data_IF_490218698624
#
_entry.id   IF_490218698624
#
_cell.length_a   1.000
_cell.length_b   1.000
_cell.length_c   1.000
_cell.angle_alpha   90.00
_cell.angle_beta   90.00
_cell.angle_gamma   90.00
#
_symmetry.space_group_name_H-M   'P 1'
#
loop_
_entity.id
_entity.type
_entity.pdbx_description
1 polymer ?
#
# COMPACT_ATOMS: atom_id res chain seq x y z
N UNK A 1 14.14 -21.48 -43.03
CA UNK A 1 14.99 -20.60 -42.51
C UNK A 1 14.48 -20.63 -40.67
N UNK A 2 14.94 -20.99 -39.73
CA UNK A 2 14.51 -21.15 -38.63
C UNK A 2 14.91 -19.82 -38.04
N UNK A 3 13.34 -18.99 -37.47
CA UNK A 3 13.80 -18.20 -36.71
C UNK A 3 14.45 -18.61 -35.07
N UNK A 4 15.83 -18.33 -34.81
CA UNK A 4 16.32 -18.30 -33.75
C UNK A 4 15.23 -17.90 -32.54
N UNK A 5 14.64 -18.94 -31.82
CA UNK A 5 14.51 -18.11 -30.78
C UNK A 5 15.33 -17.76 -29.82
N UNK A 6 14.88 -16.31 -29.51
CA UNK A 6 15.41 -15.41 -28.32
C UNK A 6 15.15 -16.28 -27.39
N UNK A 7 16.18 -16.54 -26.55
CA UNK A 7 16.55 -16.76 -25.42
C UNK A 7 16.89 -15.84 -24.41
N UNK A 8 17.08 -15.88 -22.93
CA UNK A 8 17.71 -15.12 -22.14
C UNK A 8 18.27 -15.53 -21.12
N UNK A 9 18.80 -15.09 -19.83
CA UNK A 9 19.25 -15.07 -19.24
C UNK A 9 18.42 -15.42 -17.58
N UNK A 10 17.99 -16.50 -17.25
CA UNK A 10 16.36 -16.18 -16.32
C UNK A 10 17.36 -16.22 -15.26
N UNK A 11 17.02 -15.87 -14.01
CA UNK A 11 17.69 -16.04 -12.47
C UNK A 11 16.15 -16.01 -11.67
N UNK A 12 16.17 -17.07 -10.79
CA UNK A 12 15.32 -16.92 -9.36
C UNK A 12 16.23 -16.99 -8.52
N UNK A 13 15.05 -17.41 -7.08
CA UNK A 13 15.42 -17.67 -6.01
C UNK A 13 14.21 -18.15 -5.27
N UNK A 14 14.86 -19.03 -4.47
CA UNK A 14 13.86 -20.00 -3.57
C UNK A 14 14.09 -19.64 -1.88
N UNK A 15 13.45 -19.47 -1.31
CA UNK A 15 13.42 -19.38 0.05
C UNK A 15 12.52 -19.70 1.64
N UNK A 16 12.43 -19.93 2.27
CA UNK A 16 11.53 -20.23 3.64
C UNK A 16 10.79 -19.01 3.16
N UNK A 17 9.02 -19.30 3.24
CA UNK A 17 8.20 -18.85 3.64
C UNK A 17 7.74 -17.87 5.00
N UNK A 18 8.48 -18.24 5.58
CA UNK A 18 8.28 -17.73 7.06
C UNK A 18 9.67 -17.14 7.74
N UNK A 19 11.00 -17.39 7.44
CA UNK A 19 11.61 -16.87 7.76
C UNK A 19 12.37 -15.89 6.48
N UNK A 20 12.16 -15.88 5.63
CA UNK A 20 12.39 -15.54 3.94
C UNK A 20 14.06 -15.88 3.82
N UNK A 21 14.92 -16.76 4.83
CA UNK A 21 16.01 -17.30 4.70
C UNK A 21 16.44 -17.92 2.75
N UNK A 22 16.81 -18.35 2.49
CA UNK A 22 17.51 -18.36 0.88
C UNK A 22 17.40 -20.31 1.58
N UNK A 23 16.71 -20.96 0.57
CA UNK A 23 16.70 -22.44 0.72
C UNK A 23 17.86 -22.86 -0.55
N UNK A 24 19.00 -23.14 0.35
CA UNK A 24 20.22 -24.07 -0.79
C UNK A 24 19.43 -25.42 -1.22
N UNK A 25 19.87 -25.92 -1.97
CA UNK A 25 19.38 -27.25 -2.70
C UNK A 25 18.13 -27.35 -3.09
N UNK A 26 16.90 -26.23 -3.42
CA UNK A 26 15.76 -26.36 -3.80
C UNK A 26 15.91 -26.76 -5.41
N UNK A 27 14.86 -27.67 -5.72
CA UNK A 27 14.44 -28.16 -7.06
C UNK A 27 14.00 -27.08 -7.89
N UNK A 28 14.05 -26.71 -9.00
CA UNK A 28 13.39 -25.86 -9.78
C UNK A 28 12.87 -26.18 -11.20
N UNK A 29 11.74 -26.50 -11.20
CA UNK A 29 11.71 -27.30 -12.96
C UNK A 29 10.85 -26.22 -13.72
N UNK A 30 11.27 -25.98 -14.85
CA UNK A 30 10.62 -25.02 -15.45
C UNK A 30 9.99 -26.19 -17.00
N UNK A 31 8.73 -26.06 -16.99
CA UNK A 31 7.72 -26.79 -18.22
C UNK A 31 8.21 -26.87 -19.51
N UNK A 32 8.24 -27.43 -20.22
CA UNK A 32 9.04 -27.39 -21.63
C UNK A 32 10.75 -27.16 -21.47
N UNK A 33 11.33 -27.08 -20.61
CA UNK A 33 12.81 -26.86 -20.96
C UNK A 33 13.50 -28.25 -19.81
N UNK A 34 13.95 -28.93 -20.38
CA UNK A 34 14.71 -30.59 -20.33
C UNK A 34 15.55 -31.04 -18.87
N UNK A 35 15.64 -29.49 -18.17
CA UNK A 35 16.54 -29.58 -17.02
C UNK A 35 16.03 -29.16 -15.83
N UNK A 36 15.94 -29.84 -14.98
CA UNK A 36 15.89 -28.60 -13.39
C UNK A 36 17.25 -28.12 -13.05
N UNK A 37 17.16 -27.06 -12.17
CA UNK A 37 17.86 -25.80 -11.65
C UNK A 37 17.90 -26.58 -10.05
N UNK A 38 19.25 -26.19 -9.45
CA UNK A 38 19.40 -26.43 -8.44
C UNK A 38 19.99 -25.33 -7.38
N UNK A 39 19.14 -24.51 -6.32
CA UNK A 39 19.87 -23.42 -5.83
C UNK A 39 20.72 -23.60 -5.23
N UNK A 40 21.57 -22.38 -5.26
CA UNK A 40 22.70 -22.40 -4.41
C UNK A 40 22.82 -21.76 -3.38
N UNK A 41 24.03 -22.21 -2.36
CA UNK A 41 23.87 -21.55 -0.55
C UNK A 41 22.96 -20.18 -0.70
N UNK A 42 22.87 -19.30 -1.63
CA UNK A 42 21.89 -17.97 -1.61
C UNK A 42 20.92 -18.65 -2.21
N UNK A 43 20.08 -19.57 -1.99
CA UNK A 43 18.86 -20.05 -2.35
C UNK A 43 18.80 -19.74 -4.59
N UNK A 44 19.80 -19.35 -5.20
CA UNK A 44 20.04 -18.92 -6.29
C UNK A 44 19.84 -19.94 -7.28
N UNK A 45 18.92 -19.94 -8.46
CA UNK A 45 19.25 -20.70 -9.79
C UNK A 45 19.34 -19.46 -10.50
N UNK A 46 19.95 -20.38 -11.99
CA UNK A 46 19.99 -19.78 -13.37
C UNK A 46 20.34 -20.65 -14.13
N UNK A 47 19.22 -20.20 -15.58
CA UNK A 47 19.14 -21.16 -16.63
C UNK A 47 18.81 -20.01 -17.71
N UNK A 48 19.15 -20.47 -19.42
CA UNK A 48 19.02 -19.66 -20.21
C UNK A 48 17.82 -20.40 -21.05
N UNK A 49 16.51 -19.60 -21.14
CA UNK A 49 15.40 -19.99 -21.41
C UNK A 49 15.09 -18.98 -23.08
N UNK A 50 14.42 -19.73 -23.50
CA UNK A 50 13.55 -19.06 -24.35
C UNK A 50 12.54 -18.22 -24.08
N UNK A 51 12.11 -16.91 -25.06
CA UNK A 51 11.19 -16.26 -24.34
C UNK A 51 10.05 -17.27 -24.55
N UNK A 52 8.95 -17.30 -23.85
CA UNK A 52 7.48 -17.83 -23.18
C UNK A 52 7.15 -17.81 -22.14
N UNK A 53 5.78 -18.30 -22.26
CA UNK A 53 4.99 -18.91 -21.37
C UNK A 53 5.45 -20.06 -20.28
N UNK A 54 5.48 -20.26 -19.25
CA UNK A 54 5.84 -21.64 -18.56
C UNK A 54 5.59 -21.07 -17.08
N UNK A 55 5.24 -23.45 -17.15
CA UNK A 55 5.04 -23.20 -15.80
C UNK A 55 5.98 -23.48 -14.86
N UNK A 56 6.72 -23.02 -13.93
CA UNK A 56 7.82 -23.06 -12.88
C UNK A 56 7.30 -23.84 -11.74
N UNK A 57 7.95 -24.95 -11.27
CA UNK A 57 7.60 -25.31 -10.17
C UNK A 57 8.89 -25.49 -9.49
N UNK A 58 8.98 -24.43 -7.98
CA UNK A 58 10.24 -24.97 -6.84
C UNK A 58 9.81 -26.08 -5.95
N UNK A 59 10.68 -27.22 -5.41
CA UNK A 59 10.24 -27.43 -4.28
C UNK A 59 11.74 -27.71 -3.75
N UNK A 60 11.69 -28.58 -2.29
CA UNK A 60 12.91 -28.44 -1.54
C UNK A 60 12.88 -29.71 -0.72
N UNK A 61 13.71 -30.55 -0.13
CA UNK A 61 13.85 -31.25 0.87
C UNK A 61 13.24 -30.50 2.28
N UNK A 62 12.55 -31.10 3.07
CA UNK A 62 11.38 -30.83 3.89
C UNK A 62 10.66 -29.76 3.84
N UNK A 63 10.56 -29.05 3.02
CA UNK A 63 9.59 -27.53 2.06
C UNK A 63 8.90 -28.31 1.66
N UNK A 64 7.41 -27.89 0.90
CA UNK A 64 6.40 -27.82 0.54
C UNK A 64 6.90 -27.22 -0.75
N UNK A 65 5.96 -27.67 -2.18
CA UNK A 65 6.08 -27.59 -3.45
C UNK A 65 5.12 -25.90 -3.81
N UNK A 66 5.75 -25.23 -4.63
CA UNK A 66 5.11 -24.12 -5.64
C UNK A 66 5.32 -23.83 -6.57
N UNK A 67 4.05 -23.67 -7.32
CA UNK A 67 4.15 -23.29 -8.41
C UNK A 67 3.04 -22.39 -9.23
N UNK A 68 3.92 -22.02 -10.30
CA UNK A 68 3.18 -20.60 -11.09
C UNK A 68 3.41 -20.42 -12.48
N UNK A 69 2.41 -20.35 -13.56
CA UNK A 69 2.61 -19.89 -14.42
C UNK A 69 2.86 -18.71 -14.91
N UNK A 70 3.70 -18.29 -15.40
CA UNK A 70 4.25 -16.76 -15.79
C UNK A 70 4.76 -16.93 -16.84
N UNK A 71 4.66 -15.72 -17.85
CA UNK A 71 5.43 -15.07 -19.10
C UNK A 71 6.81 -14.85 -18.78
N UNK A 72 7.84 -15.50 -19.15
CA UNK A 72 8.79 -15.18 -18.97
C UNK A 72 10.02 -14.31 -19.95
N UNK A 73 10.45 -13.75 -19.66
CA UNK A 73 11.25 -12.37 -20.77
C UNK A 73 12.29 -11.65 -20.18
N UNK A 74 13.02 -11.05 -21.14
CA UNK A 74 14.09 -10.33 -20.69
C UNK A 74 13.83 -9.10 -19.88
N UNK A 75 12.48 -8.83 -20.00
CA UNK A 75 11.34 -7.79 -18.96
C UNK A 75 11.36 -8.37 -17.60
N UNK A 76 11.15 -9.62 -17.63
CA UNK A 76 10.70 -10.34 -16.38
C UNK A 76 11.61 -11.39 -15.92
N UNK A 77 13.22 -11.62 -16.03
CA UNK A 77 13.65 -12.04 -15.64
C UNK A 77 14.39 -12.88 -14.44
N UNK A 78 13.61 -12.47 -13.92
CA UNK A 78 13.55 -13.11 -12.12
C UNK A 78 12.28 -13.79 -11.53
N UNK A 79 11.81 -14.77 -11.01
CA UNK A 79 11.09 -15.78 -10.24
C UNK A 79 11.84 -16.07 -8.58
N UNK A 80 10.45 -15.45 -7.63
CA UNK A 80 10.93 -15.96 -6.30
C UNK A 80 9.93 -16.73 -6.46
N UNK A 81 9.98 -18.18 -5.43
CA UNK A 81 9.48 -18.99 -4.85
C UNK A 81 9.78 -18.94 -3.00
N UNK A 82 8.76 -18.71 -2.26
CA UNK A 82 8.46 -18.60 -0.75
C UNK A 82 8.31 -20.09 -0.59
N UNK A 83 8.53 -20.88 -0.27
CA UNK A 83 8.30 -22.59 0.08
C UNK A 83 8.13 -22.80 1.64
N UNK A 84 6.29 -23.19 2.32
CA UNK A 84 6.18 -23.72 3.59
C UNK A 84 7.40 -25.02 4.00
N UNK A 85 7.12 -25.26 5.15
CA UNK A 85 7.91 -26.21 5.41
C UNK A 85 6.91 -27.35 5.86
N UNK A 86 7.14 -28.53 5.55
CA UNK A 86 5.82 -29.54 5.35
C UNK A 86 5.46 -29.76 6.60
N UNK A 87 6.62 -30.06 8.03
CA UNK A 87 5.66 -30.14 9.24
C UNK A 87 4.39 -28.74 9.81
N UNK A 88 4.83 -27.60 9.16
CA UNK A 88 3.52 -26.69 8.95
C UNK A 88 2.35 -26.49 7.85
N UNK A 89 2.49 -27.50 7.14
CA UNK A 89 1.39 -28.13 6.01
C UNK A 89 0.55 -28.67 6.86
N UNK A 90 0.95 -29.78 7.16
CA UNK A 90 0.07 -30.26 8.49
C UNK A 90 -0.97 -29.75 9.27
N UNK A 91 -0.42 -28.75 10.26
CA UNK A 91 -0.82 -28.01 11.50
C UNK A 91 -2.13 -27.15 10.09
N UNK A 92 -1.69 -26.65 9.17
CA UNK A 92 -3.01 -25.67 8.62
C UNK A 92 -3.83 -26.70 8.07
N UNK A 93 -3.60 -27.69 7.32
CA UNK A 93 -4.69 -29.02 7.35
C UNK A 93 -5.28 -29.45 8.22
N UNK A 94 -5.11 -29.50 9.43
CA UNK A 94 -6.02 -29.37 10.51
C UNK A 94 -7.11 -28.71 11.27
N UNK A 95 -7.04 -27.21 10.73
CA UNK A 95 -7.13 -26.03 11.20
C UNK A 95 -8.84 -25.83 10.07
N UNK A 96 -8.57 -25.81 9.06
CA UNK A 96 -8.98 -26.44 7.37
C UNK A 96 -10.40 -27.00 7.54
N UNK A 97 -10.44 -28.08 8.26
CA UNK A 97 -11.22 -29.21 8.61
C UNK A 97 -12.22 -29.13 9.40
N UNK A 98 -12.00 -28.15 10.77
CA UNK A 98 -13.01 -28.46 11.52
C UNK A 98 -13.65 -26.68 12.12
N UNK A 99 -14.01 -26.06 10.93
CA UNK A 99 -14.67 -24.77 10.39
C UNK A 99 -15.90 -24.92 9.56
N UNK A 100 -16.31 -26.06 9.13
CA UNK A 100 -17.62 -26.25 8.76
C UNK A 100 -18.49 -26.91 9.87
N UNK A 101 -19.26 -25.96 10.19
CA UNK A 101 -20.50 -26.69 11.02
C UNK A 101 -21.60 -26.19 9.91
N UNK A 102 -22.73 -27.26 9.68
CA UNK A 102 -23.71 -26.71 8.40
C UNK A 102 -24.60 -26.48 9.24
N UNK A 103 -25.26 -24.63 8.69
CA UNK A 103 -26.36 -23.90 8.53
C UNK A 103 -27.73 -24.70 8.32
N UNK A 104 -28.08 -25.42 9.45
CA UNK A 104 -29.47 -26.20 9.20
C UNK A 104 -30.57 -25.24 9.10
N UNK A 105 -31.09 -25.15 7.58
CA UNK A 105 -32.25 -24.54 7.39
C UNK A 105 -33.65 -25.32 7.56
N UNK A 106 -34.17 -24.85 8.89
CA UNK A 106 -35.38 -25.64 9.27
C UNK A 106 -36.65 -24.14 9.33
N UNK A 107 -37.89 -24.40 8.49
CA UNK A 107 -38.90 -23.78 8.34
C UNK A 107 -39.36 -23.31 9.69
N UNK A 108 -40.14 -22.07 9.39
CA UNK A 108 -41.03 -21.49 10.60
C UNK A 108 -42.34 -21.79 9.99
N UNK A 109 -43.58 -22.44 10.90
CA UNK A 109 -44.91 -22.19 10.78
C UNK A 109 -45.43 -21.28 11.64
N UNK A 110 -46.60 -20.34 11.51
CA UNK A 110 -47.21 -19.33 11.46
C UNK A 110 -47.79 -20.07 13.14
N UNK A 111 -48.23 -19.38 14.53
CA UNK A 111 -49.01 -19.51 14.87
C UNK A 111 -49.28 -18.18 15.92
N UNK A 112 -50.75 -18.01 16.34
CA UNK A 112 -51.50 -16.70 17.49
C UNK A 112 -51.13 -17.03 18.43
N UNK A 113 -51.64 -16.00 19.70
CA UNK A 113 -52.39 -15.83 20.46
C UNK A 113 -51.98 -14.59 21.57
N UNK A 114 -52.28 -13.54 21.65
CA UNK A 114 -53.75 -12.79 22.71
C UNK A 114 -53.12 -12.88 23.77
N UNK A 115 -52.75 -12.00 24.76
CA UNK A 115 -53.82 -10.74 25.08
C UNK A 115 -53.47 -9.49 25.93
N UNK A 116 -54.21 -8.49 26.83
CA UNK A 116 -54.88 -7.07 26.27
C UNK A 116 -53.76 -5.76 27.30
N UNK A 117 -54.44 -4.90 26.70
CA UNK A 117 -54.40 -3.66 28.48
C UNK A 117 -53.61 -2.32 27.80
N UNK A 118 -54.80 -1.52 27.53
CA UNK A 118 -54.75 -0.06 27.41
C UNK A 118 -53.69 1.27 27.40
N UNK A 119 -54.45 1.81 26.26
CA UNK A 119 -54.22 3.64 26.09
C UNK A 119 -55.00 4.12 27.32
N UNK A 120 -55.08 5.68 27.45
CA UNK A 120 -55.10 6.58 26.38
C UNK A 120 -54.28 7.78 26.20
N UNK A 121 -53.97 8.66 25.16
CA UNK A 121 -54.26 9.99 24.69
C UNK A 121 -55.30 10.89 25.24
N UNK A 122 -54.72 12.32 25.56
CA UNK A 122 -55.89 13.14 24.74
C UNK A 122 -55.28 14.12 24.23
N UNK A 123 -56.31 14.93 23.68
CA UNK A 123 -55.97 15.77 22.24
C UNK A 123 -55.92 16.78 22.02
N UNK A 124 -55.69 17.39 20.80
CA UNK A 124 -55.41 18.78 20.17
C UNK A 124 -56.64 20.04 20.17
N UNK A 125 -56.35 21.09 20.25
CA UNK A 125 -57.09 22.37 20.04
C UNK A 125 -56.22 23.77 19.31
N UNK A 126 -57.08 24.15 18.23
CA UNK A 126 -56.31 25.25 17.17
C UNK A 126 -56.17 26.13 17.99
N UNK A 127 -55.36 27.23 16.91
CA UNK A 127 -55.90 28.60 17.02
C UNK A 127 -55.30 30.17 18.21
N UNK A 128 -54.62 30.92 17.57
CA UNK A 128 -54.36 32.08 17.39
C UNK A 128 -53.09 32.73 17.38
N UNK A 129 -53.82 34.13 16.21
CA UNK A 129 -52.69 35.06 16.10
C UNK A 129 -52.37 36.01 16.74
N UNK A 130 -50.97 36.48 17.01
CA UNK A 130 -50.95 38.09 17.90
C UNK A 130 -49.99 38.73 17.37
N UNK A 131 -49.14 39.43 17.09
CA UNK A 131 -47.96 39.98 16.78
C UNK A 131 -47.70 41.08 17.15
N UNK A 132 -45.91 41.12 17.20
CA UNK A 132 -44.37 42.03 17.13
C UNK A 132 -44.17 42.79 18.59
N UNK A 133 -43.08 42.77 18.72
CA UNK A 133 -41.91 42.54 18.35
C UNK A 133 -41.09 43.02 19.14
N UNK A 134 -39.69 42.70 18.66
CA UNK A 134 -37.92 42.84 19.26
C UNK A 134 -37.10 41.92 19.72
N UNK A 135 -35.82 41.99 19.44
CA UNK A 135 -35.05 43.23 19.40
C UNK A 135 -33.50 42.37 19.01
N UNK A 136 -32.53 42.87 17.94
CA UNK A 136 -31.15 42.67 17.88
C UNK A 136 -30.64 41.04 17.84
N UNK A 137 -29.79 40.59 17.24
CA UNK A 137 -29.13 39.53 16.61
C UNK A 137 -28.21 39.99 15.68
N UNK A 138 -26.97 40.41 16.77
CA UNK A 138 -25.89 40.84 16.28
C UNK A 138 -24.91 39.79 15.02
N UNK A 139 -25.38 39.86 14.21
CA UNK A 139 -24.84 38.97 12.79
C UNK A 139 -23.03 39.09 13.43
N UNK A 140 -22.20 38.13 13.64
CA UNK A 140 -20.82 37.71 13.93
C UNK A 140 -20.49 37.84 12.24
N UNK A 141 -19.76 38.16 11.70
CA UNK A 141 -18.99 37.96 10.56
C UNK A 141 -18.57 36.94 10.22
N UNK A 142 -19.57 36.47 8.58
CA UNK A 142 -19.12 35.03 7.90
C UNK A 142 -17.69 35.17 7.52
N UNK A 143 -16.56 34.80 8.35
CA UNK A 143 -14.77 34.90 8.01
C UNK A 143 -15.09 34.10 6.17
N UNK A 144 -14.75 35.11 5.51
CA UNK A 144 -14.64 34.72 4.11
C UNK A 144 -13.96 33.48 3.43
N UNK A 145 -14.56 32.73 3.20
CA UNK A 145 -13.78 31.41 2.09
C UNK A 145 -12.92 31.89 1.60
N UNK A 146 -11.64 32.19 1.63
CA UNK A 146 -10.32 32.09 0.95
C UNK A 146 -10.14 31.65 -0.28
N UNK A 147 -10.74 32.77 -1.51
CA UNK A 147 -11.05 32.38 -2.91
C UNK A 147 -9.53 32.24 -2.81
N UNK A 148 -9.07 30.99 -3.22
CA UNK A 148 -8.45 29.77 -3.80
C UNK A 148 -8.31 30.74 -5.06
N UNK A 149 -6.63 30.96 -5.69
CA UNK A 149 -6.69 31.63 -6.93
C UNK A 149 -6.78 30.37 -8.32
N UNK A 150 -6.85 30.83 -9.51
CA UNK A 150 -7.16 29.61 -10.15
C UNK A 150 -6.27 29.37 -10.91
N UNK A 151 -4.97 29.27 -10.52
CA UNK A 151 -4.10 28.99 -10.99
C UNK A 151 -3.08 27.61 -10.13
N UNK A 152 -4.26 27.19 -8.63
CA UNK A 152 -3.43 26.46 -7.48
C UNK A 152 -4.12 25.11 -7.93
N UNK A 153 -5.39 24.67 -9.19
CA UNK A 153 -5.78 23.60 -9.55
C UNK A 153 -6.07 23.23 -10.90
N UNK A 154 -4.88 23.48 -11.26
CA UNK A 154 -4.53 22.46 -12.69
C UNK A 154 -4.76 21.02 -12.30
N UNK A 155 -5.25 20.19 -12.67
CA UNK A 155 -5.37 18.90 -12.69
C UNK A 155 -4.40 18.57 -13.90
N UNK A 156 -3.62 17.10 -13.88
CA UNK A 156 -2.78 16.46 -13.97
C UNK A 156 -3.55 15.87 -16.02
N UNK A 157 -2.56 16.92 -16.33
CA UNK A 157 -3.95 16.00 -18.36
C UNK A 157 -3.86 15.00 -18.22
N UNK A 158 -5.14 14.16 -18.38
CA UNK A 158 -5.28 12.99 -18.72
C UNK A 158 -4.67 12.17 -19.90
N UNK A 159 -4.58 12.71 -20.55
CA UNK A 159 -3.14 12.44 -21.58
C UNK A 159 -1.92 12.43 -21.59
N UNK A 160 -1.44 12.75 -20.80
CA UNK A 160 -0.07 13.59 -20.85
C UNK A 160 0.31 12.32 -19.40
N UNK A 161 -0.61 11.95 -18.93
CA UNK A 161 -0.07 11.11 -17.65
C UNK A 161 -0.91 9.66 -17.45
N UNK A 162 0.33 8.67 -16.79
CA UNK A 162 -0.39 7.34 -16.66
C UNK A 162 -1.27 7.69 -14.95
N UNK A 163 -2.50 6.60 -15.37
CA UNK A 163 -3.10 6.72 -13.90
C UNK A 163 -2.37 6.12 -13.18
N UNK A 164 -2.42 6.64 -11.75
CA UNK A 164 -1.64 6.61 -10.59
C UNK A 164 -2.23 5.64 -9.41
N UNK A 165 -1.51 4.71 -8.80
CA UNK A 165 -1.86 3.63 -7.64
C UNK A 165 -0.83 4.20 -6.14
N UNK A 166 -1.25 5.30 -5.43
CA UNK A 166 -0.63 5.25 -4.79
C UNK A 166 -1.05 4.86 -2.90
N UNK A 167 0.30 4.65 -2.54
CA UNK A 167 0.20 3.61 -1.43
C UNK A 167 0.75 4.62 -0.09
N UNK A 168 0.23 5.23 0.37
CA UNK A 168 0.63 6.34 1.63
C UNK A 168 1.64 5.55 3.09
N UNK A 169 2.60 4.78 3.59
CA UNK A 169 3.36 4.39 4.45
C UNK A 169 3.45 5.73 5.65
N UNK A 170 2.82 6.09 6.58
CA UNK A 170 3.22 6.94 7.09
C UNK A 170 3.18 6.62 8.50
N UNK A 171 4.51 7.20 9.10
CA UNK A 171 5.24 7.02 10.47
C UNK A 171 4.41 7.69 11.31
N UNK A 172 3.41 7.67 12.47
CA UNK A 172 2.89 8.18 13.14
C UNK A 172 3.57 8.18 14.37
N UNK A 173 4.54 7.64 14.61
CA UNK A 173 4.93 7.60 16.40
C UNK A 173 5.16 9.12 17.10
N UNK A 174 5.25 9.31 17.78
CA UNK A 174 5.16 10.29 18.88
C UNK A 174 6.24 11.27 18.47
N UNK A 175 7.63 11.24 17.46
CA UNK A 175 8.66 12.07 17.26
C UNK A 175 8.17 12.61 16.12
N UNK A 176 6.97 11.89 15.42
CA UNK A 176 6.23 12.72 14.27
C UNK A 176 5.19 13.83 14.79
N UNK A 177 4.97 14.30 15.59
CA UNK A 177 4.36 15.28 16.50
C UNK A 177 4.82 16.75 16.71
N UNK A 178 6.01 17.10 15.81
CA UNK A 178 6.68 18.05 15.91
C UNK A 178 6.28 19.03 15.11
N UNK A 179 6.12 20.11 14.79
CA UNK A 179 5.06 21.24 13.95
C UNK A 179 5.95 20.86 12.42
N UNK A 180 7.32 21.02 12.46
CA UNK A 180 7.40 20.90 10.79
C UNK A 180 7.56 19.38 10.04
N UNK A 181 6.79 18.30 11.63
CA UNK A 181 6.95 16.91 10.83
C UNK A 181 5.24 16.50 9.63
N UNK A 182 4.60 15.67 10.98
CA UNK A 182 3.19 14.96 10.57
C UNK A 182 2.22 16.38 9.97
N UNK A 183 2.64 17.37 10.15
CA UNK A 183 1.37 18.23 10.45
C UNK A 183 1.56 18.91 8.76
N UNK A 184 3.39 19.08 8.59
CA UNK A 184 3.66 19.66 7.32
C UNK A 184 3.19 18.25 6.39
N UNK A 185 3.49 17.13 7.00
CA UNK A 185 3.43 15.59 5.67
C UNK A 185 1.93 15.93 5.44
N UNK A 186 0.93 16.55 6.55
CA UNK A 186 -0.69 16.61 5.76
C UNK A 186 -0.95 17.03 5.11
N UNK A 187 -0.65 18.58 4.85
CA UNK A 187 -0.60 19.66 4.41
C UNK A 187 0.35 19.17 3.06
N UNK A 188 0.96 18.48 2.54
CA UNK A 188 1.58 18.28 1.77
C UNK A 188 0.85 16.86 0.89
N UNK A 189 0.11 15.87 1.48
CA UNK A 189 -0.33 15.36 0.85
C UNK A 189 -2.02 15.41 0.38
N UNK A 190 -2.56 16.76 1.64
CA UNK A 190 -3.72 17.46 1.31
C UNK A 190 -3.33 18.23 -0.23
N UNK A 191 -2.72 19.14 0.03
CA UNK A 191 -2.50 19.65 -1.44
C UNK A 191 -1.80 18.20 -2.86
N UNK A 192 -0.90 17.39 -2.62
CA UNK A 192 -1.19 16.61 -3.95
C UNK A 192 -2.58 15.90 -4.23
N UNK A 193 -3.44 15.35 -3.47
CA UNK A 193 -4.56 14.66 -3.42
C UNK A 193 -5.54 15.90 -4.36
N UNK A 194 -5.72 17.29 -4.11
CA UNK A 194 -6.33 18.31 -5.08
C UNK A 194 -5.85 17.88 -6.42
N UNK A 195 -4.60 17.81 -6.79
CA UNK A 195 -3.87 17.48 -8.19
C UNK A 195 -3.79 16.74 -8.83
N UNK A 196 -4.86 15.40 -8.05
CA UNK A 196 -5.31 14.00 -8.97
C UNK A 196 -6.32 14.02 -9.62
N UNK A 197 -5.86 13.13 -10.62
CA UNK A 197 -7.21 12.65 -11.08
C UNK A 197 -8.23 11.77 -10.30
N UNK A 198 -9.72 12.07 -11.16
CA UNK A 198 -10.51 10.59 -10.36
C UNK A 198 -10.31 9.29 -10.61
N UNK A 199 -9.42 9.03 -11.89
CA UNK A 199 -9.07 7.45 -12.14
C UNK A 199 -7.66 7.14 -11.09
N UNK A 200 -7.48 8.20 -10.59
CA UNK A 200 -6.22 7.81 -9.63
C UNK A 200 -6.51 7.22 -8.14
N UNK A 201 -5.48 6.40 -8.06
CA UNK A 201 -5.86 5.47 -6.20
C UNK A 201 -5.38 6.04 -5.67
N UNK A 202 -5.90 6.48 -3.85
CA UNK A 202 -4.97 7.02 -2.75
C UNK A 202 -5.10 5.52 -1.91
N UNK A 203 -4.40 4.94 -1.17
CA UNK A 203 -4.65 3.66 -0.12
C UNK A 203 -3.40 4.60 1.16
N UNK A 204 -4.30 4.74 2.18
CA UNK A 204 -3.25 5.24 3.80
C UNK A 204 -3.08 4.36 4.66
N UNK A 205 -1.88 3.99 4.75
CA UNK A 205 -1.68 2.60 5.98
C UNK A 205 -0.52 3.86 6.64
N UNK A 206 -0.58 3.76 8.38
CA UNK A 206 0.04 4.17 9.34
C UNK A 206 0.69 3.13 10.09
N UNK A 207 2.02 3.54 10.54
CA UNK A 207 2.91 2.27 11.44
C UNK A 207 3.64 3.68 12.68
N UNK A 208 3.23 2.71 13.12
CA UNK A 208 3.89 3.07 14.82
C UNK A 208 4.48 1.51 15.41
N UNK A 209 3.87 1.13 16.51
CA UNK A 209 4.44 -0.14 17.09
C UNK A 209 3.55 -1.09 16.34
N UNK A 210 2.02 -0.83 15.31
CA UNK A 210 1.65 -1.84 14.90
C UNK A 210 1.23 -0.86 13.46
N UNK A 211 0.75 -1.66 12.30
CA UNK A 211 0.22 -1.00 11.14
C UNK A 211 -1.40 -1.05 11.56
N UNK A 212 -1.80 0.24 10.67
CA UNK A 212 -3.29 0.60 10.68
C UNK A 212 -3.65 1.02 9.62
N UNK A 213 -4.94 0.24 9.04
CA UNK A 213 -5.45 0.84 7.90
C UNK A 213 -5.96 1.93 7.99
N UNK A 214 -5.26 3.38 8.08
CA UNK A 214 -5.98 4.67 7.99
C UNK A 214 -7.51 4.85 6.87
N UNK A 215 -6.84 4.46 5.30
CA UNK A 215 -7.92 4.88 4.22
C UNK A 215 -7.86 3.37 3.47
N UNK A 216 -8.76 2.90 3.33
CA UNK A 216 -8.78 1.74 1.90
C UNK A 216 -8.56 2.37 0.81
N UNK A 217 -8.32 1.34 -0.13
CA UNK A 217 -8.08 2.06 -1.37
C UNK A 217 -9.56 3.05 -2.15
N UNK A 218 -8.55 3.79 -2.18
CA UNK A 218 -10.46 4.69 -2.68
C UNK A 218 -9.76 5.75 -3.76
N UNK A 219 -10.23 5.95 -4.82
CA UNK A 219 -10.47 6.46 -6.18
C UNK A 219 -10.01 8.47 -5.36
N UNK A 220 -9.53 9.20 -6.18
CA UNK A 220 -9.38 10.47 -5.57
C UNK A 220 -10.08 11.54 -7.00
N UNK A 221 -11.19 11.00 -6.71
CA UNK A 221 -13.29 11.91 -6.90
C UNK A 221 -13.63 11.74 -5.83
N UNK A 222 -13.38 10.91 -4.59
CA UNK A 222 -13.58 11.11 -3.30
C UNK A 222 -12.81 12.16 -2.77
N UNK A 223 -12.28 13.29 -2.95
CA UNK A 223 -10.92 14.35 -2.31
C UNK A 223 -11.45 14.73 -0.74
N UNK A 224 -12.63 14.67 -0.71
CA UNK A 224 -13.12 14.85 0.92
C UNK A 224 -12.31 14.16 1.35
N UNK A 225 -13.00 12.77 1.58
CA UNK A 225 -12.76 11.71 2.31
C UNK A 225 -11.56 11.02 2.53
N UNK A 226 -10.50 11.70 1.43
CA UNK A 226 -8.70 11.42 1.27
C UNK A 226 -8.51 12.79 2.15
N UNK A 227 -8.79 13.78 2.16
CA UNK A 227 -8.69 15.01 3.17
C UNK A 227 -8.87 14.66 4.42
N UNK A 228 -9.79 14.19 4.75
CA UNK A 228 -10.93 14.42 5.83
C UNK A 228 -9.62 12.89 6.67
N UNK A 229 -9.68 12.32 5.86
CA UNK A 229 -8.45 10.88 6.60
C UNK A 229 -7.04 11.17 6.94
N UNK A 230 -6.80 11.72 6.06
CA UNK A 230 -5.04 12.40 6.32
C UNK A 230 -5.25 13.62 7.36
N UNK A 231 -6.61 14.61 7.82
CA UNK A 231 -6.37 15.43 8.58
C UNK A 231 -7.08 14.11 10.40
N UNK A 232 -7.35 13.25 10.55
CA UNK A 232 -7.45 12.39 11.01
C UNK A 232 -5.84 11.80 11.41
N UNK A 233 -5.05 11.88 11.07
CA UNK A 233 -3.76 11.18 11.52
C UNK A 233 -3.50 11.99 12.98
N UNK A 234 -2.98 11.00 13.84
CA UNK A 234 -2.30 11.41 15.00
C UNK A 234 -0.85 10.33 15.58
N UNK A 235 -0.20 11.50 15.77
CA UNK A 235 1.38 10.54 16.64
C UNK A 235 1.11 10.42 17.84
N UNK A 236 1.15 8.87 18.08
CA UNK A 236 1.14 7.93 18.88
C UNK A 236 1.95 6.60 18.94
N UNK A 237 2.22 6.51 19.70
CA UNK A 237 3.05 4.88 19.87
C UNK A 237 4.85 5.28 19.68
N UNK A 238 5.59 3.92 20.01
CA UNK A 238 6.89 3.66 19.63
C UNK A 238 6.69 2.85 18.24
N UNK A 239 8.23 3.65 17.77
CA UNK A 239 8.36 3.10 16.12
C UNK A 239 8.69 1.42 15.89
N UNK A 240 8.12 0.73 15.08
CA UNK A 240 8.07 -0.48 14.43
C UNK A 240 8.16 -0.51 12.83
N UNK A 241 9.40 0.00 12.03
CA UNK A 241 9.43 0.05 10.64
C UNK A 241 8.86 -1.55 10.16
N UNK A 242 9.46 -2.47 10.35
CA UNK A 242 9.46 -3.77 9.64
C UNK A 242 8.01 -4.13 8.81
N UNK A 243 6.80 -4.16 9.98
CA UNK A 243 5.63 -4.83 9.32
C UNK A 243 5.05 -3.60 8.06
N UNK A 244 5.26 -2.34 8.10
CA UNK A 244 4.36 -1.27 7.83
C UNK A 244 5.01 -1.55 6.04
N UNK A 245 5.97 -1.77 6.02
CA UNK A 245 6.32 -1.80 4.83
C UNK A 245 6.00 -3.10 3.45
N UNK A 246 5.42 -3.85 4.43
CA UNK A 246 5.42 -5.49 3.93
C UNK A 246 3.98 -5.13 3.40
N UNK A 247 3.40 -4.71 4.37
CA UNK A 247 2.26 -4.56 4.34
C UNK A 247 1.32 -2.98 3.40
N UNK A 248 2.39 -2.05 3.12
CA UNK A 248 2.19 -1.43 2.23
C UNK A 248 2.38 -1.75 0.62
N UNK A 249 3.78 -2.83 0.68
CA UNK A 249 3.44 -2.98 -1.14
C UNK A 249 2.63 -4.70 -1.49
N UNK A 250 2.01 -5.25 -0.54
CA UNK A 250 0.64 -5.77 0.03
C UNK A 250 -0.35 -4.97 -1.12
N UNK A 251 -0.89 -4.14 -0.16
CA UNK A 251 -2.22 -3.09 -0.71
C UNK A 251 -1.61 -2.61 -2.40
N UNK A 252 -0.12 -2.07 -2.48
CA UNK A 252 0.03 -1.53 -3.62
C UNK A 252 0.16 -3.07 -4.70
N UNK A 253 0.36 -4.24 -4.75
CA UNK A 253 -0.11 -4.98 -5.43
C UNK A 253 -1.33 -5.30 -5.77
N UNK A 254 -2.13 -5.40 -4.35
CA UNK A 254 -3.47 -6.04 -4.21
C UNK A 254 -4.48 -4.72 -5.51
N UNK A 255 -4.26 -3.63 -5.73
CA UNK A 255 -4.94 -2.68 -6.72
C UNK A 255 -3.48 -2.17 -7.63
N UNK A 256 -2.80 -3.40 -8.09
CA UNK A 256 -1.94 -2.78 -9.33
C UNK A 256 -2.35 -2.50 -10.53
N UNK A 257 -1.79 -1.45 -11.30
CA UNK A 257 -2.69 -0.80 -12.38
C UNK A 257 -1.75 -1.11 -13.35
N UNK A 258 -1.66 -2.20 -14.23
CA UNK A 258 -1.11 -2.35 -15.57
C UNK A 258 -0.99 -0.83 -16.09
N UNK A 259 0.22 -0.57 -16.56
CA UNK A 259 0.71 0.90 -17.46
C UNK A 259 0.26 1.36 -16.92
N UNK A 260 -0.24 1.75 -15.90
CA UNK A 260 -0.19 2.97 -14.51
C UNK A 260 1.34 3.04 -14.02
N UNK A 261 1.54 4.10 -13.17
CA UNK A 261 2.04 4.40 -11.66
C UNK A 261 1.47 3.56 -10.86
N UNK A 262 2.71 2.44 -10.31
CA UNK A 262 2.38 1.95 -9.23
C UNK A 262 3.49 2.48 -8.45
N UNK A 263 3.52 2.92 -7.25
CA UNK A 263 3.86 3.75 -5.78
C UNK A 263 3.43 3.53 -4.35
N UNK A 264 4.75 3.19 -3.63
CA UNK A 264 4.43 3.38 -2.24
C UNK A 264 5.37 4.92 -1.30
N UNK A 265 4.91 5.57 -1.26
CA UNK A 265 5.48 6.63 -1.07
C UNK A 265 5.27 6.73 1.27
N UNK A 266 6.66 6.40 1.55
CA UNK A 266 7.10 6.17 2.65
C UNK A 266 7.35 7.57 3.60
N UNK A 267 6.97 7.92 4.44
CA UNK A 267 6.91 9.07 5.14
C UNK A 267 7.72 8.45 6.82
N UNK A 268 8.61 9.62 7.09
CA UNK A 268 9.32 9.34 8.21
C UNK A 268 10.16 10.01 8.82
N UNK A 269 10.92 9.87 9.81
CA UNK A 269 12.01 11.08 10.29
C UNK A 269 12.96 9.95 10.59
N UNK A 270 12.87 8.89 10.02
CA UNK A 270 14.38 7.84 9.97
C UNK A 270 14.46 7.41 11.06
N UNK A 271 14.06 6.60 12.06
CA UNK A 271 14.11 6.07 12.93
C UNK A 271 13.69 4.33 12.51
N UNK A 272 14.47 3.99 12.11
CA UNK A 272 14.19 2.21 11.79
C UNK A 272 14.99 1.62 13.00
N UNK A 273 14.51 1.25 13.88
CA UNK A 273 15.14 0.72 14.80
C UNK A 273 15.45 -0.26 14.41
N UNK A 274 16.79 -0.34 14.77
CA UNK A 274 18.22 -1.74 14.40
C UNK A 274 18.10 -2.48 15.12
N UNK A 275 17.90 -3.88 14.28
CA UNK A 275 18.92 -5.29 13.95
C UNK A 275 19.23 -5.07 12.83
N UNK A 276 20.99 -5.01 12.70
CA UNK A 276 21.35 -5.03 11.21
C UNK A 276 21.20 -5.95 9.97
N UNK A 277 20.40 -7.05 10.46
CA UNK A 277 19.82 -7.97 9.87
C UNK A 277 18.76 -7.62 8.76
N UNK A 278 17.93 -6.57 9.22
CA UNK A 278 16.41 -5.99 9.41
C UNK A 278 17.21 -5.37 7.61
N UNK A 279 17.99 -4.52 7.91
CA UNK A 279 18.17 -3.08 7.18
C UNK A 279 18.65 -3.71 5.09
N UNK A 280 19.03 -4.88 5.25
CA UNK A 280 19.44 -5.80 3.98
C UNK A 280 18.42 -6.65 3.72
N UNK A 281 17.30 -6.66 4.62
CA UNK A 281 16.30 -7.80 3.99
C UNK A 281 15.15 -6.54 3.72
N UNK A 282 15.03 -5.30 4.17
CA UNK A 282 14.14 -3.93 3.76
C UNK A 282 15.05 -3.73 2.52
N UNK A 283 16.06 -3.50 2.40
CA UNK A 283 16.71 -3.03 0.77
C UNK A 283 16.26 -3.97 -0.33
N UNK A 284 16.69 -5.38 0.06
CA UNK A 284 16.14 -6.71 -0.75
C UNK A 284 14.59 -6.89 -1.34
N UNK A 285 13.67 -6.27 -0.27
CA UNK A 285 12.08 -6.26 -0.92
C UNK A 285 11.66 -4.94 -1.21
N UNK A 286 12.80 -3.38 -1.36
CA UNK A 286 12.52 -2.17 -1.63
C UNK A 286 12.53 -2.85 -3.71
N UNK A 287 14.06 -3.40 -4.07
CA UNK A 287 14.91 -3.50 -5.27
C UNK A 287 13.58 -4.37 -5.42
N UNK A 288 12.81 -5.61 -5.05
CA UNK A 288 12.15 -6.33 -5.78
C UNK A 288 11.12 -5.60 -5.91
N UNK A 289 10.34 -4.84 -5.18
CA UNK A 289 9.02 -4.44 -5.37
C UNK A 289 9.54 -3.38 -6.82
N UNK A 290 10.31 -2.54 -6.69
CA UNK A 290 10.52 -1.79 -7.96
C UNK A 290 10.80 -2.72 -9.39
N UNK A 291 11.41 -3.81 -9.18
CA UNK A 291 11.55 -4.67 -10.18
C UNK A 291 10.14 -5.05 -10.50
N UNK A 292 8.91 -5.59 -9.67
CA UNK A 292 7.86 -5.45 -10.03
C UNK A 292 7.04 -4.24 -10.53
N UNK A 293 7.70 -3.36 -10.54
CA UNK A 293 6.94 -1.73 -10.97
C UNK A 293 6.21 -1.46 -10.21
N UNK A 294 6.55 -1.25 -8.71
CA UNK A 294 5.83 -0.78 -7.60
C UNK A 294 7.04 -0.14 -7.15
N UNK A 295 7.04 1.74 -7.67
CA UNK A 295 8.46 2.12 -6.87
C UNK A 295 8.24 2.40 -5.84
N UNK A 296 9.44 2.80 -4.79
CA UNK A 296 9.55 3.65 -3.75
C UNK A 296 9.98 4.56 -3.62
N UNK A 297 9.25 5.93 -3.46
CA UNK A 297 9.46 7.13 -2.59
C UNK A 297 9.56 7.42 -1.71
N UNK A 298 10.22 8.29 -1.06
CA UNK A 298 10.40 8.40 0.76
C UNK A 298 10.41 10.06 1.03
N UNK A 299 9.48 10.31 1.60
CA UNK A 299 9.70 11.55 2.52
C UNK A 299 10.21 11.68 3.77
N UNK A 300 11.52 12.20 3.67
CA UNK A 300 12.59 12.32 5.78
C UNK A 300 12.06 13.84 6.04
N UNK A 301 11.94 13.52 7.07
CA UNK A 301 12.41 14.73 8.44
C UNK A 301 12.90 14.67 9.04
N UNK A 302 12.60 15.83 9.84
CA UNK A 302 13.65 15.81 10.94
C UNK A 302 15.38 15.86 10.13
N UNK A 303 16.37 15.81 11.57
CA UNK A 303 17.76 16.05 11.48
C UNK A 303 18.75 14.83 11.38
N UNK A 304 17.99 13.24 11.67
CA UNK A 304 18.68 12.20 12.02
C UNK A 304 19.24 11.89 10.16
N UNK A 305 20.42 12.27 10.50
CA UNK A 305 21.32 12.33 8.90
C UNK A 305 21.54 10.34 8.44
N UNK A 306 21.62 9.70 9.57
CA UNK A 306 21.96 8.44 9.03
C UNK A 306 20.50 7.76 9.07
N UNK A 307 19.69 7.79 10.00
CA UNK A 307 18.25 7.51 9.17
C UNK A 307 17.79 7.81 7.77
N UNK A 308 18.15 9.80 7.46
CA UNK A 308 17.97 9.91 6.59
C UNK A 308 18.54 9.81 5.25
N UNK A 309 20.14 9.36 5.36
CA UNK A 309 20.62 8.45 4.86
C UNK A 309 20.10 7.51 3.87
N UNK A 310 19.95 6.90 5.31
CA UNK A 310 19.04 4.99 4.81
C UNK A 310 18.29 5.62 3.69
N UNK A 311 17.03 6.13 4.10
CA UNK A 311 15.62 6.50 3.66
C UNK A 311 16.19 6.63 2.41
N UNK A 312 16.74 7.60 1.79
CA UNK A 312 17.21 8.17 0.79
C UNK A 312 18.11 6.72 -0.68
N UNK A 313 18.84 6.04 0.41
CA UNK A 313 19.38 4.86 -0.12
C UNK A 313 18.09 4.15 -0.80
N UNK A 314 17.09 3.80 -0.01
CA UNK A 314 15.71 3.11 0.06
C UNK A 314 15.13 3.40 -0.87
N UNK A 315 14.77 4.65 -1.36
CA UNK A 315 14.25 5.36 -2.48
C UNK A 315 15.04 5.24 -4.05
N UNK A 316 16.46 5.24 -3.72
CA UNK A 316 17.40 4.91 -5.28
C UNK A 316 16.91 3.56 -5.26
N UNK A 317 17.01 3.09 -4.30
CA UNK A 317 16.71 0.95 -4.80
C UNK A 317 15.83 0.86 -5.16
N UNK A 318 13.87 1.54 -4.82
CA UNK A 318 12.96 1.48 -4.99
C UNK A 318 12.68 2.27 -6.31
N UNK A 319 13.59 2.57 -7.14
CA UNK A 319 13.04 3.46 -8.27
C UNK A 319 12.37 4.53 -8.36
N UNK A 320 12.60 5.81 -6.86
CA UNK A 320 11.90 6.69 -6.24
C UNK A 320 12.48 7.68 -6.26
N UNK A 321 12.05 8.87 -6.01
CA UNK A 321 12.42 10.12 -5.43
C UNK A 321 12.63 10.38 -3.70
N UNK A 322 13.49 10.80 -3.31
CA UNK A 322 13.54 11.53 -2.14
C UNK A 322 13.56 12.80 -2.15
N UNK A 323 12.42 13.18 -0.99
CA UNK A 323 11.53 14.49 -0.62
C UNK A 323 12.40 14.99 0.66
N UNK A 324 13.11 15.87 1.04
CA UNK A 324 13.43 16.49 2.22
C UNK A 324 12.06 17.52 2.72
N UNK A 325 11.28 17.38 3.61
CA UNK A 325 10.53 18.77 4.09
C UNK A 325 11.17 19.31 5.34
N UNK A 326 12.03 20.54 5.24
CA UNK A 326 12.70 21.12 6.09
C UNK A 326 11.41 22.64 6.23
N UNK A 327 10.86 22.45 5.54
CA UNK A 327 10.16 23.91 5.85
C UNK A 327 8.44 23.89 5.58
N UNK A 328 7.73 24.82 5.54
CA UNK A 328 6.26 24.63 4.97
C UNK A 328 6.01 25.15 3.66
N UNK A 329 7.15 25.59 2.80
CA UNK A 329 6.98 25.80 1.32
C UNK A 329 7.48 24.46 0.45
N UNK A 330 8.43 23.83 1.23
CA UNK A 330 8.74 22.19 0.73
C UNK A 330 7.04 21.47 0.95
N UNK A 331 7.03 21.85 1.88
CA UNK A 331 5.82 20.67 2.43
C UNK A 331 4.92 21.07 1.63
N UNK A 332 4.12 22.22 0.88
CA UNK A 332 3.14 22.39 -0.06
C UNK A 332 3.43 21.60 -1.41
N UNK A 333 4.91 21.36 -2.05
CA UNK A 333 5.23 21.47 -3.20
C UNK A 333 5.92 20.12 -2.84
N UNK A 334 5.98 19.24 -2.04
CA UNK A 334 7.11 18.57 -2.06
C UNK A 334 6.60 17.38 -3.13
N UNK A 335 5.16 16.46 -2.83
CA UNK A 335 4.84 15.30 -3.15
C UNK A 335 4.43 15.41 -4.71
N UNK A 336 3.88 16.67 -4.45
CA UNK A 336 3.81 16.93 -6.01
C UNK A 336 4.91 16.60 -6.86
N UNK A 337 5.68 17.39 -6.76
CA UNK A 337 7.05 17.16 -7.43
C UNK A 337 7.43 15.26 -7.36
N UNK A 338 7.28 14.80 -6.92
CA UNK A 338 7.96 13.45 -6.67
C UNK A 338 7.38 12.36 -7.84
N UNK A 339 5.34 13.13 -7.74
CA UNK A 339 4.63 12.13 -8.83
C UNK A 339 4.97 12.27 -9.96
N UNK A 340 5.36 13.46 -10.47
CA UNK A 340 5.70 13.91 -11.83
C UNK A 340 7.24 13.70 -12.49
N UNK A 341 7.87 13.73 -11.55
CA UNK A 341 9.15 13.13 -11.51
C UNK A 341 8.85 11.44 -12.28
N UNK A 342 8.22 11.08 -11.81
CA UNK A 342 7.87 9.29 -12.19
C UNK A 342 7.11 9.00 -13.30
N UNK A 343 6.27 10.41 -13.55
CA UNK A 343 5.82 10.36 -14.74
C UNK A 343 6.41 10.82 -16.12
N UNK A 344 7.42 11.20 -16.13
CA UNK A 344 7.93 11.84 -17.70
C UNK A 344 8.83 10.62 -17.94
N UNK A 345 9.49 9.81 -17.45
CA UNK A 345 10.76 9.35 -17.80
C UNK A 345 10.24 7.91 -18.53
N UNK A 346 9.05 7.71 -18.75
CA UNK A 346 8.57 6.57 -19.11
C UNK A 346 8.03 6.49 -20.67
N UNK A 347 8.10 8.05 -21.46
CA UNK A 347 7.93 7.56 -22.65
C UNK A 347 9.00 7.58 -24.26
#
# INVERSE_FOLDING_TARGET
>A
KDKAEVSFLHRGIVVDSITGDPIEGATVTISDVSEDKITNDKGIYEKQIPIGRYTVTASAEYYGTKDTTVYLNRNNPFLRFELPREKEMAATHEIDEKQVEPIDNQERPSQVEANPGNSPVPPGRQDTVEQQPEEGLEEEPQEAIATTSPEDTVLLPVSEYKPNNVVFLIDVSTSMAEEDKLPYLKQSIINMVRHLRSIDKVTIVSYATVSHMVLPTTTADNKAMIEQKVKELEARGSTRANRGLTEAYQKARKVYIEAGNNQVIMASDGKFDELSGSRTKINMKVRWNAFRGINLSVVGFGRDDEGLAFMKGMAQKGNGSTLMIKDKEQARRAILKGIDEHQKYQQ
#
